data_IF_309120257450
#
_entry.id   IF_309120257450
#
_cell.length_a   1.000
_cell.length_b   1.000
_cell.length_c   1.000
_cell.angle_alpha   90.00
_cell.angle_beta   90.00
_cell.angle_gamma   90.00
#
_symmetry.space_group_name_H-M   'P 1'
#
loop_
_entity.id
_entity.type
_entity.pdbx_description
1 polymer ?
#
# COMPACT_ATOMS: atom_id res chain seq x y z
N UNK A 1 -3.41 -65.49 -2.74
CA UNK A 1 -3.93 -66.44 -2.92
C UNK A 1 -4.73 -65.67 -4.35
N UNK A 2 -4.14 -65.11 -5.25
CA UNK A 2 -2.51 -65.45 -5.71
C UNK A 2 -1.72 -64.38 -6.16
N UNK A 3 -0.78 -63.55 -5.77
CA UNK A 3 0.41 -64.26 -6.08
C UNK A 3 0.72 -64.33 -7.59
N UNK A 4 1.68 -63.59 -8.17
CA UNK A 4 2.87 -62.99 -7.97
C UNK A 4 4.20 -64.26 -9.17
N UNK A 5 4.63 -63.57 -10.52
CA UNK A 5 5.45 -64.27 -11.49
C UNK A 5 5.78 -63.16 -11.89
N UNK A 6 7.16 -62.65 -12.00
CA UNK A 6 8.89 -62.69 -12.85
C UNK A 6 8.63 -62.59 -14.21
N UNK A 7 9.76 -62.51 -14.89
CA UNK A 7 11.18 -61.94 -14.66
C UNK A 7 11.96 -61.57 -15.63
N UNK A 8 13.02 -60.60 -15.22
CA UNK A 8 14.18 -60.64 -15.31
C UNK A 8 14.90 -60.16 -16.61
N UNK A 9 15.42 -59.23 -16.47
CA UNK A 9 17.03 -59.05 -17.81
C UNK A 9 17.14 -59.50 -18.98
N UNK A 10 18.08 -58.80 -20.02
CA UNK A 10 19.94 -58.10 -19.70
C UNK A 10 20.03 -57.32 -20.90
N UNK A 11 21.08 -56.21 -19.85
CA UNK A 11 22.71 -55.72 -20.30
C UNK A 11 22.86 -55.95 -21.99
N UNK A 12 23.61 -54.99 -22.41
CA UNK A 12 24.07 -54.24 -22.05
C UNK A 12 24.73 -53.36 -23.50
N UNK A 13 26.02 -52.12 -23.48
CA UNK A 13 26.56 -51.78 -23.02
C UNK A 13 27.23 -50.76 -23.47
N UNK A 14 28.06 -50.34 -23.09
CA UNK A 14 29.17 -48.79 -23.36
C UNK A 14 29.67 -48.29 -24.64
N UNK A 15 29.78 -47.24 -24.67
CA UNK A 15 30.80 -46.16 -25.84
C UNK A 15 31.45 -44.99 -25.41
N UNK A 16 32.74 -44.59 -25.36
CA UNK A 16 33.54 -43.45 -24.66
C UNK A 16 34.10 -42.69 -25.46
N UNK A 17 34.49 -41.53 -25.18
CA UNK A 17 35.37 -40.44 -25.69
C UNK A 17 35.30 -39.32 -25.41
N UNK A 18 36.17 -38.50 -24.37
CA UNK A 18 37.81 -38.16 -25.18
C UNK A 18 37.79 -36.97 -25.19
N UNK A 19 38.73 -35.95 -24.59
CA UNK A 19 39.28 -34.73 -25.09
C UNK A 19 38.84 -33.75 -25.86
N UNK A 20 38.61 -32.82 -25.26
CA UNK A 20 39.50 -31.41 -24.70
C UNK A 20 40.53 -30.58 -25.64
N UNK A 21 40.03 -29.22 -25.32
CA UNK A 21 41.23 -28.09 -25.87
C UNK A 21 40.76 -26.85 -25.56
N UNK A 22 41.08 -26.08 -24.73
CA UNK A 22 41.38 -24.52 -25.01
C UNK A 22 41.88 -23.90 -25.39
N UNK A 23 41.39 -22.50 -26.18
CA UNK A 23 42.25 -21.63 -26.80
C UNK A 23 41.73 -19.79 -26.08
N UNK A 24 42.24 -18.84 -25.68
CA UNK A 24 41.50 -17.88 -25.45
C UNK A 24 42.56 -16.93 -25.86
N UNK A 25 41.73 -15.59 -26.14
CA UNK A 25 42.27 -14.46 -27.19
C UNK A 25 42.21 -13.03 -26.33
N UNK A 26 42.72 -12.38 -26.19
CA UNK A 26 42.44 -10.79 -25.80
C UNK A 26 42.38 -9.89 -26.42
N UNK A 27 41.79 -8.87 -26.33
CA UNK A 27 41.67 -7.89 -26.82
C UNK A 27 41.21 -6.80 -25.98
N UNK A 28 41.10 -5.19 -26.38
CA UNK A 28 41.02 -4.42 -24.80
C UNK A 28 40.80 -2.66 -25.23
N UNK A 29 39.55 -2.13 -24.75
CA UNK A 29 40.02 -0.59 -25.00
C UNK A 29 38.79 -0.04 -25.71
N UNK A 30 37.43 -0.08 -24.83
CA UNK A 30 36.59 1.00 -25.55
C UNK A 30 35.44 0.75 -24.14
N UNK A 31 34.66 1.53 -23.42
CA UNK A 31 35.20 3.17 -23.27
C UNK A 31 34.86 3.89 -21.66
N UNK A 32 35.58 4.69 -21.77
CA UNK A 32 35.24 5.27 -20.07
C UNK A 32 34.83 6.48 -20.51
N UNK A 33 33.61 6.62 -20.53
CA UNK A 33 32.33 7.98 -20.34
C UNK A 33 31.07 7.60 -19.90
N UNK A 34 30.83 8.56 -18.70
CA UNK A 34 29.11 9.00 -18.19
C UNK A 34 28.81 7.55 -17.43
N UNK A 35 29.46 6.83 -16.74
CA UNK A 35 28.90 6.44 -15.87
C UNK A 35 28.31 7.33 -14.43
N UNK A 36 27.39 8.14 -15.46
CA UNK A 36 26.39 9.35 -14.86
C UNK A 36 26.22 8.77 -13.65
N UNK A 37 26.05 9.20 -11.95
CA UNK A 37 25.51 7.99 -11.10
C UNK A 37 24.12 8.51 -11.39
N UNK A 38 23.75 6.86 -11.61
CA UNK A 38 22.07 6.70 -11.34
C UNK A 38 21.92 7.05 -9.90
N UNK A 39 21.31 7.51 -9.27
CA UNK A 39 21.11 7.73 -7.49
C UNK A 39 20.48 6.32 -7.08
N UNK A 40 20.53 5.62 -6.25
CA UNK A 40 19.95 4.51 -5.94
C UNK A 40 17.96 5.07 -5.63
N UNK A 41 17.45 4.57 -6.66
CA UNK A 41 16.41 5.27 -6.53
C UNK A 41 15.54 3.85 -5.37
N UNK A 42 15.64 3.88 -4.54
CA UNK A 42 15.05 3.00 -3.48
C UNK A 42 13.97 3.97 -3.22
N UNK A 43 12.57 3.29 -2.77
CA UNK A 43 11.58 3.50 -2.53
C UNK A 43 10.94 4.66 -0.73
N UNK A 44 10.38 5.29 -1.22
CA UNK A 44 10.32 6.46 0.57
C UNK A 44 10.69 5.41 1.63
N UNK A 45 10.66 5.75 3.30
CA UNK A 45 10.41 5.11 4.53
C UNK A 45 9.65 6.14 4.60
N UNK A 46 9.22 5.74 6.28
CA UNK A 46 8.64 6.75 6.87
C UNK A 46 9.11 8.04 7.20
N UNK A 47 10.37 8.12 7.54
CA UNK A 47 11.17 8.81 7.50
C UNK A 47 10.85 10.13 6.63
N UNK A 48 10.67 9.92 4.96
CA UNK A 48 10.56 11.22 4.09
C UNK A 48 9.04 11.07 4.01
N UNK A 49 8.12 10.96 4.73
CA UNK A 49 6.98 11.41 5.09
C UNK A 49 6.67 12.38 6.79
N UNK A 50 6.58 13.85 6.55
CA UNK A 50 6.42 14.22 7.90
C UNK A 50 4.91 15.31 7.87
N UNK A 51 3.95 15.19 8.93
CA UNK A 51 3.21 15.87 9.35
C UNK A 51 3.07 16.24 10.84
N UNK A 52 4.56 16.76 11.57
CA UNK A 52 4.43 17.10 12.59
C UNK A 52 3.67 17.86 13.41
N UNK A 53 2.68 17.91 13.78
CA UNK A 53 1.88 18.75 14.60
C UNK A 53 1.15 19.59 13.69
N UNK A 54 0.95 18.75 12.61
CA UNK A 54 -0.38 19.15 11.64
C UNK A 54 -1.76 18.33 11.74
N UNK A 55 -2.72 19.81 11.46
CA UNK A 55 -4.07 18.70 11.11
C UNK A 55 -4.45 18.53 9.83
N UNK A 56 -4.41 16.75 9.99
CA UNK A 56 -4.51 16.02 8.86
C UNK A 56 -5.64 15.45 8.63
N UNK A 57 -6.43 16.05 7.29
CA UNK A 57 -7.33 15.22 6.56
C UNK A 57 -7.74 13.90 6.02
N UNK A 58 -7.51 12.64 6.86
CA UNK A 58 -7.97 11.77 6.06
C UNK A 58 -9.56 11.28 5.23
N UNK A 59 -9.08 11.43 3.49
CA UNK A 59 -10.17 11.59 2.66
C UNK A 59 -10.54 9.78 2.60
N UNK A 60 -11.56 9.73 2.99
CA UNK A 60 -12.68 8.28 2.14
C UNK A 60 -13.02 8.86 1.15
N UNK A 61 -13.39 7.39 0.49
CA UNK A 61 -14.51 7.67 -1.18
C UNK A 61 -15.91 8.22 -1.11
N UNK A 62 -16.33 7.84 0.52
CA UNK A 62 -17.93 7.77 0.73
C UNK A 62 -18.46 8.65 0.14
N UNK A 63 -19.78 8.45 -0.03
CA UNK A 63 -20.78 9.59 -0.30
C UNK A 63 -20.72 11.10 0.18
N UNK A 64 -20.65 10.84 1.51
CA UNK A 64 -20.34 12.33 2.37
C UNK A 64 -19.01 13.10 1.88
N UNK A 65 -17.85 12.70 1.12
CA UNK A 65 -16.96 13.43 0.53
C UNK A 65 -17.06 14.75 0.02
N UNK A 66 -18.26 15.18 -0.80
CA UNK A 66 -18.20 16.27 -1.46
C UNK A 66 -18.91 17.40 -0.43
N UNK A 67 -19.61 17.19 0.70
CA UNK A 67 -19.74 17.67 1.97
C UNK A 67 -18.70 18.19 3.16
N UNK A 68 -17.59 17.42 3.04
CA UNK A 68 -16.48 17.69 3.84
C UNK A 68 -15.50 18.48 2.77
N UNK A 69 -15.38 18.95 2.05
CA UNK A 69 -14.44 19.42 1.25
C UNK A 69 -13.85 20.68 1.45
N UNK A 70 -14.85 21.37 2.36
CA UNK A 70 -14.52 22.41 2.87
C UNK A 70 -13.00 21.95 4.45
N UNK A 71 -13.09 21.29 4.90
CA UNK A 71 -12.30 20.39 5.58
C UNK A 71 -11.18 20.36 5.10
N UNK A 72 -10.99 20.11 3.52
CA UNK A 72 -10.14 19.48 3.26
C UNK A 72 -9.34 20.90 2.64
N UNK A 73 -9.71 21.86 2.42
CA UNK A 73 -9.32 23.03 2.44
C UNK A 73 -8.78 23.81 3.22
N UNK A 74 -9.59 23.68 4.44
CA UNK A 74 -8.99 24.05 5.92
C UNK A 74 -7.93 22.97 6.82
N UNK A 75 -7.21 22.10 5.84
CA UNK A 75 -6.33 21.28 6.67
C UNK A 75 -4.79 21.91 6.39
N UNK A 76 -4.11 21.46 7.45
CA UNK A 76 -2.69 21.80 6.45
C UNK A 76 -2.33 20.82 5.78
N UNK A 77 -2.38 19.54 5.52
CA UNK A 77 -2.15 18.06 4.99
C UNK A 77 -3.54 17.54 4.41
N UNK A 78 -3.64 16.96 3.58
CA UNK A 78 -4.71 16.11 3.16
C UNK A 78 -3.76 14.34 2.86
N UNK A 79 -4.60 13.66 3.02
CA UNK A 79 -4.02 11.95 3.21
C UNK A 79 -5.45 11.06 2.68
N UNK A 80 -5.39 10.95 1.26
CA UNK A 80 -6.19 10.23 0.45
C UNK A 80 -6.25 8.88 0.11
N UNK A 81 -7.57 8.04 0.65
CA UNK A 81 -7.92 6.30 0.12
C UNK A 81 -8.41 6.48 -0.95
N UNK A 82 -7.53 5.70 -2.15
CA UNK A 82 -7.64 5.57 -3.28
C UNK A 82 -8.57 6.29 -4.01
N UNK A 83 -9.94 6.06 -4.44
CA UNK A 83 -10.93 6.81 -5.09
C UNK A 83 -11.01 8.12 -4.98
N UNK A 84 -10.64 8.24 -3.67
CA UNK A 84 -10.62 10.47 -2.78
C UNK A 84 -10.18 10.78 -3.56
N UNK A 85 -8.56 10.21 -3.71
CA UNK A 85 -7.85 11.07 -4.68
C UNK A 85 -8.25 11.46 -5.75
N UNK A 86 -8.69 10.95 -6.97
CA UNK A 86 -9.55 11.23 -7.69
C UNK A 86 -10.44 12.10 -7.42
N UNK A 87 -11.38 12.03 -6.89
CA UNK A 87 -12.59 12.88 -6.50
C UNK A 87 -11.79 14.35 -6.06
N UNK A 88 -10.88 14.37 -5.05
CA UNK A 88 -10.33 15.72 -4.20
C UNK A 88 -9.55 16.36 -5.99
N UNK A 89 -8.63 15.79 -6.54
CA UNK A 89 -8.31 16.52 -7.73
C UNK A 89 -9.31 16.62 -9.00
N UNK A 90 -9.77 16.05 -8.84
CA UNK A 90 -11.42 16.43 -9.82
C UNK A 90 -12.06 18.24 -9.07
N UNK A 91 -12.24 17.81 -8.14
CA UNK A 91 -12.47 19.39 -6.86
C UNK A 91 -11.64 20.56 -7.14
N UNK A 92 -9.98 20.47 -7.65
CA UNK A 92 -9.13 21.21 -7.61
C UNK A 92 -8.68 21.24 -6.72
N UNK A 93 -8.44 20.46 -5.52
CA UNK A 93 -7.76 20.04 -4.27
C UNK A 93 -6.67 19.26 -4.19
N UNK A 94 -5.76 19.83 -3.58
CA UNK A 94 -4.04 18.94 -3.34
C UNK A 94 -4.40 17.70 -2.64
N UNK A 95 -3.73 16.25 -2.66
CA UNK A 95 -3.72 15.64 -2.29
C UNK A 95 -2.21 15.50 -2.04
N UNK A 96 -1.34 15.22 -0.40
CA UNK A 96 -0.31 15.09 -0.32
C UNK A 96 0.33 13.80 0.30
N UNK A 97 -0.32 13.09 0.34
CA UNK A 97 -0.34 11.65 0.35
C UNK A 97 -1.31 10.89 -0.31
N UNK A 98 -1.23 10.10 -1.17
CA UNK A 98 -2.24 9.07 -1.48
C UNK A 98 -2.06 7.36 -0.87
N UNK A 99 -2.82 6.36 -0.42
CA UNK A 99 -2.88 5.21 0.06
C UNK A 99 -3.78 4.43 -0.87
N UNK A 100 -3.04 2.97 -1.31
CA UNK A 100 -3.53 2.65 -2.32
C UNK A 100 -3.53 1.19 -2.26
N UNK A 101 -4.32 -0.07 -2.28
CA UNK A 101 -3.72 -1.33 -2.90
C UNK A 101 -3.45 -1.58 -4.16
N UNK A 102 -3.81 -0.38 -4.95
CA UNK A 102 -3.82 -0.25 -6.39
C UNK A 102 -5.22 -1.61 -7.21
N UNK A 103 -5.87 -1.98 -6.64
CA UNK A 103 -6.83 -2.62 -6.84
C UNK A 103 -8.04 -2.09 -8.48
N UNK A 104 -7.75 -0.79 -8.08
CA UNK A 104 -8.79 -0.10 -8.92
C UNK A 104 -8.12 0.43 -10.51
N UNK A 105 -8.90 0.83 -11.03
CA UNK A 105 -8.22 1.20 -12.70
C UNK A 105 -7.82 2.49 -12.50
N UNK A 106 -8.34 3.31 -11.42
CA UNK A 106 -7.57 4.57 -11.55
C UNK A 106 -6.19 5.22 -11.82
N UNK A 107 -5.66 6.03 -12.85
CA UNK A 107 -4.16 5.86 -13.19
C UNK A 107 -3.86 7.03 -11.92
N UNK A 108 -4.49 7.87 -11.09
CA UNK A 108 -4.02 8.79 -10.18
C UNK A 108 -2.56 8.88 -9.62
N UNK A 109 -2.38 7.49 -9.14
CA UNK A 109 -1.53 6.98 -8.35
C UNK A 109 -0.47 7.06 -9.77
N UNK A 110 0.06 6.70 -10.65
CA UNK A 110 0.49 7.17 -11.46
C UNK A 110 0.70 8.20 -11.84
N UNK A 111 0.35 9.62 -11.79
CA UNK A 111 0.18 10.62 -12.07
C UNK A 111 0.37 11.19 -11.12
N UNK A 112 0.41 10.99 -9.70
CA UNK A 112 0.65 11.67 -8.29
C UNK A 112 2.35 11.32 -8.25
N UNK A 113 3.03 10.21 -7.97
CA UNK A 113 4.32 10.04 -8.49
C UNK A 113 4.94 10.34 -9.25
N UNK A 114 4.74 10.95 -10.55
CA UNK A 114 5.33 11.72 -11.75
C UNK A 114 5.04 13.06 -11.28
N UNK A 115 4.37 13.43 -10.52
CA UNK A 115 4.02 14.84 -9.86
C UNK A 115 5.19 14.74 -8.55
N UNK A 116 5.24 14.18 -7.94
CA UNK A 116 5.72 14.18 -7.12
C UNK A 116 5.32 14.27 -5.11
N UNK A 117 3.90 13.66 -5.65
CA UNK A 117 3.13 13.40 -4.25
C UNK A 117 3.91 12.06 -4.17
N UNK A 118 4.40 11.57 -2.86
CA UNK A 118 3.97 10.80 -2.05
C UNK A 118 3.11 9.29 -2.30
N UNK A 119 2.91 8.32 -2.87
CA UNK A 119 2.09 7.45 -3.13
C UNK A 119 2.37 6.04 -1.67
N UNK A 120 1.30 5.84 -0.73
CA UNK A 120 1.50 4.78 0.41
C UNK A 120 1.05 3.61 -0.38
N UNK A 121 1.86 2.53 -1.73
CA UNK A 121 1.18 1.35 -2.03
C UNK A 121 1.10 -0.01 -1.37
N UNK A 122 0.19 -0.51 -0.99
CA UNK A 122 -0.21 -1.62 -0.23
C UNK A 122 -0.27 -2.93 -0.56
N UNK A 123 0.59 -3.67 0.00
CA UNK A 123 0.33 -5.17 -0.38
C UNK A 123 -0.31 -5.89 0.52
N UNK A 124 -1.02 -6.64 0.36
CA UNK A 124 -1.72 -8.35 0.80
C UNK A 124 -2.02 -9.37 0.17
N UNK A 125 -2.92 -9.79 0.39
CA UNK A 125 -2.89 -11.27 -0.29
C UNK A 125 -3.38 -11.61 -1.65
N UNK A 126 -4.09 -10.85 -1.98
CA UNK A 126 -4.54 -11.35 -3.71
C UNK A 126 -4.39 -10.11 -4.48
N UNK A 127 -3.68 -9.16 -4.29
CA UNK A 127 -3.47 -7.85 -5.31
C UNK A 127 -2.39 -7.94 -5.92
N UNK A 128 -1.18 -9.34 -5.64
CA UNK A 128 -0.27 -9.87 -6.11
C UNK A 128 -0.14 -9.23 -8.20
N UNK A 129 -1.48 -9.56 -8.53
CA UNK A 129 -1.73 -9.06 -10.21
C UNK A 129 -1.30 -7.92 -10.63
N UNK A 130 -2.08 -7.01 -9.65
CA UNK A 130 -2.14 -5.40 -9.78
C UNK A 130 -1.09 -4.68 -9.08
N UNK A 131 -0.15 -5.56 -8.08
CA UNK A 131 1.00 -4.56 -7.60
C UNK A 131 2.14 -4.69 -8.93
N UNK A 132 2.41 -6.10 -9.32
CA UNK A 132 2.62 -6.64 -10.52
C UNK A 132 2.77 -6.04 -11.69
N UNK A 133 1.63 -5.15 -12.35
CA UNK A 133 1.67 -4.42 -13.30
C UNK A 133 1.71 -3.18 -13.37
N UNK A 134 1.22 -2.32 -12.38
CA UNK A 134 0.86 -0.98 -12.06
C UNK A 134 2.40 -0.24 -11.06
N UNK A 135 3.20 -1.23 -9.96
CA UNK A 135 3.90 -0.64 -9.67
C UNK A 135 4.92 0.05 -10.49
N UNK A 136 5.33 -1.22 -11.31
CA UNK A 136 6.35 -0.41 -12.98
C UNK A 136 6.23 0.40 -13.63
N UNK A 137 5.28 1.32 -13.56
CA UNK A 137 4.96 2.26 -13.82
C UNK A 137 4.78 3.39 -12.79
N UNK A 138 5.04 3.35 -11.92
CA UNK A 138 4.90 4.75 -10.88
C UNK A 138 6.60 5.14 -10.77
N UNK A 139 7.00 6.50 -10.65
CA UNK A 139 7.89 6.64 -10.26
C UNK A 139 8.33 6.38 -8.93
N UNK A 140 8.86 4.99 -8.52
CA UNK A 140 9.41 4.59 -7.65
C UNK A 140 9.99 5.30 -6.35
N UNK A 141 10.51 6.14 -6.48
CA UNK A 141 11.27 7.20 -5.60
C UNK A 141 10.25 8.18 -4.84
N UNK A 142 8.90 7.90 -5.28
CA UNK A 142 7.62 8.57 -4.60
C UNK A 142 6.79 7.34 -4.14
N UNK A 143 7.14 6.15 -4.17
CA UNK A 143 6.02 4.81 -3.85
C UNK A 143 7.01 4.66 -2.20
N UNK A 144 5.58 4.51 -1.16
CA UNK A 144 6.12 4.19 0.44
C UNK A 144 5.64 2.63 0.01
N UNK A 145 6.47 1.38 0.65
CA UNK A 145 6.03 0.49 0.37
C UNK A 145 4.85 0.25 1.49
N UNK A 146 4.03 -0.77 1.74
CA UNK A 146 3.59 -0.81 3.38
C UNK A 146 2.78 -2.13 2.87
N UNK A 147 1.89 -3.44 4.38
CA UNK A 147 1.65 -3.92 4.11
C UNK A 147 0.76 -4.38 5.10
N UNK A 148 -0.41 -5.61 5.51
CA UNK A 148 -0.90 -5.91 6.05
C UNK A 148 -0.43 -6.94 7.19
N UNK A 149 0.48 -7.27 6.53
CA UNK A 149 1.81 -8.37 7.06
C UNK A 149 2.33 -8.10 8.54
N UNK A 150 3.43 -9.25 8.71
CA UNK A 150 4.88 -8.68 9.11
C UNK A 150 5.93 -7.93 8.13
N UNK A 151 6.29 -7.00 8.02
CA UNK A 151 7.11 -6.38 7.52
C UNK A 151 8.03 -7.11 6.67
N UNK A 152 8.74 -6.77 5.41
CA UNK A 152 9.97 -7.33 5.29
C UNK A 152 10.40 -6.45 4.23
N UNK A 153 12.03 -6.34 4.31
CA UNK A 153 13.13 -5.37 3.08
C UNK A 153 12.17 -3.85 3.72
N UNK A 154 12.55 -3.47 2.65
CA UNK A 154 11.60 -2.01 2.62
C UNK A 154 10.29 -1.72 2.77
N UNK A 155 9.32 -2.90 3.19
CA UNK A 155 8.49 -2.78 2.93
C UNK A 155 7.64 -2.32 4.59
N UNK A 156 7.16 -1.21 4.97
CA UNK A 156 6.47 -0.97 6.40
C UNK A 156 5.43 -1.81 6.67
N UNK A 157 4.97 -1.58 7.93
CA UNK A 157 3.16 -1.45 8.60
C UNK A 157 2.91 -0.74 9.43
N UNK A 158 2.42 0.55 9.11
CA UNK A 158 1.67 1.75 9.98
C UNK A 158 0.71 1.20 10.67
N UNK A 159 0.19 0.14 10.46
CA UNK A 159 -0.94 -0.03 11.05
C UNK A 159 -1.76 -0.13 9.80
N UNK A 160 -3.40 -0.75 10.58
CA UNK A 160 -4.69 -0.57 9.60
C UNK A 160 -4.90 -1.57 8.82
N UNK A 161 -6.26 -1.72 7.76
CA UNK A 161 -6.47 -2.83 7.58
C UNK A 161 -6.69 -2.49 5.87
N UNK A 162 -7.94 -1.38 6.13
CA UNK A 162 -8.43 -0.79 4.47
C UNK A 162 -7.56 0.43 4.07
N UNK A 163 -7.53 0.99 2.98
CA UNK A 163 -6.78 2.40 2.31
C UNK A 163 -7.23 3.22 3.33
N UNK A 164 -8.40 3.87 3.83
CA UNK A 164 -9.08 4.72 4.69
C UNK A 164 -7.68 4.77 5.98
N UNK A 165 -8.53 3.28 7.16
CA UNK A 165 -7.57 3.35 7.88
C UNK A 165 -6.11 3.02 8.10
N UNK A 166 -5.96 2.93 7.04
CA UNK A 166 -4.23 2.83 6.88
C UNK A 166 -3.72 4.24 6.65
N UNK A 167 -4.64 5.02 6.24
CA UNK A 167 -4.09 6.57 5.84
C UNK A 167 -4.22 7.40 7.76
N UNK A 168 -5.14 6.98 8.28
CA UNK A 168 -5.37 7.39 9.51
C UNK A 168 -4.05 6.71 10.28
N UNK A 169 -3.75 5.39 10.46
CA UNK A 169 -2.27 4.92 10.96
C UNK A 169 -1.12 5.58 10.02
N UNK A 170 -1.08 6.01 9.16
CA UNK A 170 0.06 6.48 8.47
C UNK A 170 0.12 8.10 8.77
N UNK A 171 -1.33 8.63 8.96
CA UNK A 171 -0.67 9.99 9.51
C UNK A 171 -0.36 10.02 11.31
N UNK A 172 -0.91 9.11 11.82
CA UNK A 172 -0.44 9.21 13.72
C UNK A 172 1.30 8.90 13.39
N UNK A 173 1.81 7.89 12.71
CA UNK A 173 2.64 7.17 12.85
C UNK A 173 4.20 8.90 12.18
N UNK A 174 3.40 9.73 11.29
CA UNK A 174 4.66 10.56 10.81
C UNK A 174 3.68 11.76 11.42
N UNK A 175 3.42 12.04 13.06
CA UNK A 175 3.06 13.00 13.56
C UNK A 175 2.01 13.57 13.90
N UNK A 176 1.49 13.58 13.16
CA UNK A 176 0.15 14.14 13.00
C UNK A 176 -0.70 14.64 14.45
N UNK A 177 -0.79 15.72 14.70
CA UNK A 177 -1.50 16.48 15.86
C UNK A 177 -2.94 16.36 15.43
N UNK A 178 -3.70 16.80 14.76
CA UNK A 178 -5.24 16.41 14.75
C UNK A 178 -5.54 16.16 13.41
N UNK A 179 -6.21 14.76 13.26
CA UNK A 179 -6.94 14.17 12.80
C UNK A 179 -8.41 14.40 11.95
N UNK A 180 -8.38 14.82 11.13
CA UNK A 180 -10.26 15.24 10.69
C UNK A 180 -10.42 14.24 9.83
N UNK A 181 -11.79 13.92 9.29
CA UNK A 181 -12.28 12.34 8.55
C UNK A 181 -13.08 13.33 7.49
N UNK A 182 -13.36 13.34 5.83
CA UNK A 182 -13.93 13.19 5.05
C UNK A 182 -14.27 12.03 3.93
N UNK A 183 -15.68 12.26 3.89
CA UNK A 183 -16.13 10.62 3.16
C UNK A 183 -15.79 10.04 3.56
N UNK A 184 -16.66 9.45 4.58
CA UNK A 184 -16.23 8.28 5.59
C UNK A 184 -17.94 7.97 6.32
N UNK A 185 -18.47 6.94 5.58
CA UNK A 185 -19.67 6.50 5.60
C UNK A 185 -19.43 5.21 5.40
N UNK A 186 -20.06 4.60 7.38
CA UNK A 186 -19.89 3.38 7.56
C UNK A 186 -21.28 2.41 7.22
N UNK A 187 -22.55 3.42 6.92
CA UNK A 187 -23.75 2.80 7.67
C UNK A 187 -24.35 2.86 5.89
N UNK A 188 -23.43 3.19 4.85
CA UNK A 188 -23.84 3.10 3.47
C UNK A 188 -24.19 1.95 3.38
N UNK A 189 -26.00 2.00 2.27
CA UNK A 189 -26.75 0.61 2.50
C UNK A 189 -26.28 -0.09 1.15
N UNK A 190 -25.26 0.85 0.13
CA UNK A 190 -25.72 0.46 -1.36
C UNK A 190 -24.38 -0.15 -1.53
N UNK A 191 -23.16 -0.61 -0.50
CA UNK A 191 -21.89 -1.24 -0.65
C UNK A 191 -21.88 -2.89 -0.67
N UNK A 192 -21.74 -3.72 -1.05
CA UNK A 192 -21.56 -5.36 -0.98
C UNK A 192 -20.93 -5.86 0.44
N UNK A 193 -21.34 -7.10 0.66
CA UNK A 193 -20.95 -7.30 1.86
C UNK A 193 -19.97 -7.89 2.62
N UNK A 194 -19.10 -7.73 1.49
CA UNK A 194 -17.54 -8.16 1.40
C UNK A 194 -16.71 -6.68 1.78
N UNK A 195 -17.60 -5.51 1.75
CA UNK A 195 -16.88 -4.19 2.02
C UNK A 195 -17.85 -3.46 2.80
N UNK A 196 -19.13 -4.15 2.94
CA UNK A 196 -19.63 -3.78 4.38
C UNK A 196 -18.53 -4.36 5.92
N UNK A 197 -18.32 -5.93 5.20
CA UNK A 197 -17.25 -6.39 6.39
C UNK A 197 -15.94 -5.40 6.39
N UNK A 198 -15.27 -4.95 5.34
CA UNK A 198 -13.77 -3.91 5.74
C UNK A 198 -14.57 -2.68 6.34
N UNK A 199 -15.69 -2.79 6.47
CA UNK A 199 -15.95 -1.11 7.20
C UNK A 199 -16.20 -1.04 8.73
N UNK A 200 -16.66 -2.58 8.96
CA UNK A 200 -16.46 -3.22 10.74
C UNK A 200 -15.14 -3.10 11.35
N UNK A 201 -14.39 -3.34 10.63
CA UNK A 201 -13.03 -3.55 10.65
C UNK A 201 -12.32 -1.93 10.87
N UNK A 202 -12.65 -0.90 9.55
CA UNK A 202 -11.95 0.58 9.71
C UNK A 202 -12.54 1.01 11.04
N UNK A 203 -14.00 0.88 11.54
CA UNK A 203 -14.27 1.27 12.65
C UNK A 203 -13.78 0.90 13.73
N UNK A 204 -13.63 -0.60 13.85
CA UNK A 204 -12.73 -1.06 15.07
C UNK A 204 -11.14 -0.60 15.02
N UNK A 205 -10.55 -0.17 14.08
CA UNK A 205 -9.41 0.15 13.58
C UNK A 205 -9.03 1.71 14.39
N UNK A 206 -9.74 2.65 13.69
CA UNK A 206 -10.11 3.89 13.76
C UNK A 206 -10.58 4.22 15.59
N UNK A 207 -11.44 3.28 16.25
CA UNK A 207 -11.70 3.40 17.58
C UNK A 207 -10.42 2.84 18.80
N UNK A 208 -9.74 1.95 17.88
CA UNK A 208 -8.14 1.43 18.69
C UNK A 208 -6.77 2.95 18.60
N UNK A 209 -7.26 3.47 17.39
CA UNK A 209 -6.72 4.79 17.42
C UNK A 209 -7.43 5.97 17.94
N UNK A 210 -8.43 6.53 18.16
CA UNK A 210 -8.75 7.10 19.64
C UNK A 210 -8.13 6.51 20.46
N UNK A 211 -8.29 5.67 21.09
CA UNK A 211 -8.02 4.98 22.48
C UNK A 211 -6.54 4.90 22.39
N UNK A 212 -5.51 5.20 21.47
CA UNK A 212 -3.90 5.12 21.28
C UNK A 212 -3.67 6.79 21.58
N UNK A 213 -4.31 7.68 20.97
CA UNK A 213 -4.59 8.86 21.21
C UNK A 213 -5.09 10.04 22.38
N UNK A 214 -6.00 9.20 22.51
CA UNK A 214 -6.44 10.16 23.50
C UNK A 214 -7.77 11.12 23.47
N UNK A 215 -8.32 10.69 21.74
CA UNK A 215 -8.67 11.73 21.25
C UNK A 215 -10.21 11.11 20.24
N UNK A 216 -10.71 11.83 20.11
CA UNK A 216 -12.54 11.79 19.73
C UNK A 216 -12.38 11.81 18.06
N UNK A 217 -12.97 10.49 17.21
CA UNK A 217 -13.30 11.48 15.65
C UNK A 217 -14.29 11.25 15.35
N UNK A 218 -15.02 12.05 14.31
CA UNK A 218 -16.21 12.48 13.86
C UNK A 218 -17.19 10.75 13.36
N UNK A 219 -16.19 10.51 12.52
CA UNK A 219 -16.98 9.00 11.78
C UNK A 219 -17.80 7.86 13.38
N UNK A 220 -17.13 7.92 14.08
CA UNK A 220 -17.31 7.18 15.19
C UNK A 220 -18.79 7.94 16.32
N UNK A 221 -19.23 8.99 16.04
CA UNK A 221 -20.31 9.70 16.68
C UNK A 221 -21.80 8.65 16.70
N UNK A 222 -22.24 8.61 17.74
CA UNK A 222 -22.82 7.36 18.03
C UNK A 222 -22.72 6.33 17.87
N UNK A 223 -21.78 5.27 17.27
CA UNK A 223 -21.48 4.14 16.79
C UNK A 223 -20.22 3.82 18.05
N UNK A 224 -19.84 4.22 18.99
CA UNK A 224 -18.66 3.89 20.06
C UNK A 224 -19.33 2.52 21.42
N UNK A 225 -20.62 3.01 21.49
CA UNK A 225 -20.96 1.78 22.38
C UNK A 225 -21.27 0.90 21.65
N UNK A 226 -21.32 0.34 20.28
CA UNK A 226 -21.59 -0.86 19.26
C UNK A 226 -20.52 -1.88 19.07
N UNK A 227 -18.63 -0.95 19.56
CA UNK A 227 -17.92 -1.37 18.81
C UNK A 227 -17.19 -2.97 19.64
N UNK A 228 -16.93 -3.67 19.01
CA UNK A 228 -16.80 -5.10 19.89
C UNK A 228 -15.03 -4.34 19.51
N UNK A 229 -14.44 -4.08 21.37
CA UNK A 229 -13.28 -3.38 21.02
C UNK A 229 -12.52 -4.98 21.96
N UNK A 230 -13.42 -5.76 22.25
CA UNK A 230 -12.47 -7.12 22.63
C UNK A 230 -11.67 -8.10 21.85
N UNK A 231 -11.29 -7.78 20.56
CA UNK A 231 -9.99 -8.20 19.26
C UNK A 231 -9.59 -7.11 19.26
N UNK A 232 -9.21 -6.20 20.33
CA UNK A 232 -8.31 -4.47 20.31
C UNK A 232 -7.18 -4.96 21.66
N UNK A 233 -5.38 -4.44 21.49
CA UNK A 233 -4.45 -4.72 22.13
C UNK A 233 -4.45 -3.50 22.59
N UNK A 234 -5.48 -3.17 23.69
CA UNK A 234 -5.79 -2.34 24.47
C UNK A 234 -5.19 -3.06 25.86
#
# INVERSE_FOLDING_TARGET
MSDDETAVSSRSADGAGTSDAGAGASDAGADESDTATVGDRSSLTLADLDFDGETVVIAGAGPSLDAGLDAVRDADSVVAASDAAERLRSAGLSVDCMVTDLDGESDVARELTAEGTPVAVHAHGDNRPALRERVPRLAVEWVLPTTQAAPAGPVVNPGGFTDGDRAAFLADHCGAAELRFAGWDFDDPDVDPMKARKLDWAERLLRWLELRRGDRFDPLDGRREGIDESALPV
#
